data_IF_360093004958
#
_entry.id   IF_360093004958
#
_cell.length_a   1.000
_cell.length_b   1.000
_cell.length_c   1.000
_cell.angle_alpha   90.00
_cell.angle_beta   90.00
_cell.angle_gamma   90.00
#
_symmetry.space_group_name_H-M   'P 1'
#
loop_
_entity.id
_entity.type
_entity.pdbx_description
1 polymer ?
#
# COMPACT_ATOMS: atom_id res chain seq x y z
N UNK A 1 34.92 -59.19 10.92
CA UNK A 1 33.90 -59.04 11.69
C UNK A 1 33.86 -57.19 12.17
N UNK A 2 33.81 -56.48 11.36
CA UNK A 2 33.61 -55.23 11.45
C UNK A 2 32.44 -54.43 11.77
N UNK A 3 31.39 -54.39 12.55
CA UNK A 3 30.17 -53.48 12.29
C UNK A 3 30.78 -52.37 12.69
N UNK A 4 30.87 -51.49 11.38
CA UNK A 4 31.18 -50.29 11.27
C UNK A 4 29.64 -49.47 12.46
N UNK A 5 30.06 -49.34 13.17
CA UNK A 5 29.15 -48.03 14.24
C UNK A 5 28.43 -46.82 13.31
N UNK A 6 27.77 -46.59 12.48
CA UNK A 6 27.43 -45.79 11.61
C UNK A 6 27.13 -44.73 12.63
N UNK A 7 27.79 -43.16 12.39
CA UNK A 7 27.21 -42.03 12.89
C UNK A 7 25.87 -41.84 12.89
N UNK A 8 25.73 -41.50 14.42
CA UNK A 8 24.21 -41.00 14.06
C UNK A 8 23.99 -40.22 13.48
N UNK A 9 25.06 -38.99 12.84
CA UNK A 9 24.70 -37.88 11.61
C UNK A 9 24.40 -38.87 10.05
N UNK A 10 25.15 -40.04 9.98
CA UNK A 10 25.24 -40.53 8.64
C UNK A 10 23.37 -41.19 8.88
N UNK A 11 22.97 -41.58 10.08
CA UNK A 11 21.52 -42.24 10.21
C UNK A 11 20.72 -41.30 9.90
N UNK A 12 20.91 -40.26 10.68
CA UNK A 12 19.53 -38.99 9.99
C UNK A 12 20.01 -38.35 8.62
N UNK A 13 20.87 -38.40 7.92
CA UNK A 13 21.05 -38.23 6.79
C UNK A 13 20.20 -39.14 5.65
N UNK A 14 20.86 -40.18 6.30
CA UNK A 14 19.70 -41.48 5.12
C UNK A 14 18.29 -41.26 5.40
N UNK A 15 18.03 -41.55 6.73
CA UNK A 15 16.33 -40.97 6.95
C UNK A 15 16.07 -39.63 6.42
N UNK A 16 16.56 -38.99 6.13
CA UNK A 16 16.22 -37.20 5.47
C UNK A 16 16.42 -37.52 4.03
N UNK A 17 16.87 -38.71 3.72
CA UNK A 17 16.91 -39.17 1.85
C UNK A 17 15.87 -39.56 1.57
N UNK A 18 15.71 -40.58 2.49
CA UNK A 18 14.65 -41.74 2.07
C UNK A 18 13.43 -40.66 2.55
N UNK A 19 13.18 -40.00 3.10
CA UNK A 19 11.54 -38.91 3.66
C UNK A 19 11.51 -37.93 2.34
N UNK A 20 12.84 -37.79 1.26
CA UNK A 20 12.93 -36.79 0.61
C UNK A 20 12.35 -37.54 -0.88
N UNK A 21 12.72 -38.84 -0.64
CA UNK A 21 12.27 -39.91 -1.64
C UNK A 21 10.77 -40.17 -1.70
N UNK A 22 10.31 -40.55 -0.49
CA UNK A 22 9.20 -40.50 -0.51
C UNK A 22 7.93 -39.07 -0.93
N UNK A 23 8.37 -38.46 -0.26
CA UNK A 23 7.81 -37.03 -0.66
C UNK A 23 7.92 -36.45 -2.56
N UNK A 24 8.54 -37.26 -2.97
CA UNK A 24 8.71 -37.09 -4.46
C UNK A 24 8.09 -38.23 -4.95
N UNK A 25 7.41 -39.42 -4.72
CA UNK A 25 6.84 -40.39 -5.10
C UNK A 25 5.40 -39.97 -5.14
N UNK A 26 4.95 -38.92 -3.77
CA UNK A 26 3.72 -38.76 -3.37
C UNK A 26 2.55 -37.99 -4.47
N UNK A 27 1.62 -38.44 -5.43
CA UNK A 27 0.63 -37.76 -6.14
C UNK A 27 -0.16 -36.70 -5.75
N UNK A 28 0.24 -35.47 -5.97
CA UNK A 28 -0.71 -35.13 -5.69
C UNK A 28 -1.89 -34.11 -6.58
N UNK A 29 -2.74 -33.84 -6.33
CA UNK A 29 -3.31 -32.87 -7.59
C UNK A 29 -2.90 -32.34 -8.14
N UNK A 30 -3.27 -31.64 -9.67
CA UNK A 30 -2.80 -30.48 -10.18
C UNK A 30 -3.42 -29.21 -10.10
N UNK A 31 -5.25 -29.28 -9.77
CA UNK A 31 -5.69 -28.72 -9.44
C UNK A 31 -5.43 -27.86 -8.06
N UNK A 32 -5.53 -26.33 -8.25
CA UNK A 32 -5.54 -25.34 -6.93
C UNK A 32 -6.54 -25.99 -6.00
N UNK A 33 -7.74 -26.31 -6.51
CA UNK A 33 -8.96 -25.73 -5.56
C UNK A 33 -8.63 -27.29 -4.40
N UNK A 34 -8.42 -28.43 -5.56
CA UNK A 34 -8.29 -29.48 -3.93
C UNK A 34 -7.18 -29.75 -3.75
N UNK A 35 -6.00 -29.03 -4.02
CA UNK A 35 -4.91 -29.05 -2.79
C UNK A 35 -5.34 -28.17 -1.47
N UNK A 36 -5.96 -27.24 -2.26
CA UNK A 36 -6.53 -26.44 -0.89
C UNK A 36 -7.40 -26.58 -0.16
N UNK A 37 -8.30 -27.82 -0.47
CA UNK A 37 -9.19 -28.55 -0.11
C UNK A 37 -9.10 -29.70 0.97
N UNK A 38 -7.72 -30.18 0.36
CA UNK A 38 -6.72 -31.36 1.40
C UNK A 38 -5.71 -30.52 2.16
N UNK A 39 -5.33 -28.80 1.90
CA UNK A 39 -4.45 -28.56 3.36
C UNK A 39 -5.68 -28.05 4.35
N UNK A 40 -7.06 -27.67 3.97
CA UNK A 40 -8.24 -27.15 5.10
C UNK A 40 -8.11 -29.14 5.61
N UNK A 41 -8.47 -29.81 5.51
CA UNK A 41 -9.02 -31.14 5.26
C UNK A 41 -7.75 -31.56 6.87
N UNK A 42 -6.32 -30.95 6.24
CA UNK A 42 -5.24 -31.35 7.60
C UNK A 42 -5.16 -30.23 8.98
N UNK A 43 -6.00 -29.52 8.12
CA UNK A 43 -5.98 -28.43 9.06
C UNK A 43 -5.24 -27.27 9.18
N UNK A 44 -4.09 -27.09 7.98
CA UNK A 44 -2.81 -26.28 7.82
C UNK A 44 -3.65 -25.29 6.81
N UNK A 45 -3.23 -23.89 7.42
CA UNK A 45 -3.33 -22.75 6.32
C UNK A 45 -3.36 -23.17 5.25
N UNK A 46 -4.31 -22.67 4.38
CA UNK A 46 -4.93 -22.79 2.83
C UNK A 46 -3.67 -22.18 1.75
N UNK A 47 -3.31 -20.91 2.30
CA UNK A 47 -2.07 -20.09 1.28
C UNK A 47 -1.28 -19.25 2.82
N UNK A 48 0.09 -19.35 2.35
CA UNK A 48 0.97 -18.39 3.29
C UNK A 48 1.21 -17.61 2.07
N UNK A 49 1.52 -16.50 3.19
CA UNK A 49 1.66 -15.44 2.13
C UNK A 49 3.13 -15.14 1.83
N UNK A 50 2.81 -14.80 0.05
CA UNK A 50 4.11 -14.93 -1.34
C UNK A 50 3.68 -16.03 -1.72
N UNK A 51 3.02 -17.29 -1.50
CA UNK A 51 2.77 -18.70 -2.13
C UNK A 51 1.92 -18.91 -2.76
N UNK A 52 2.90 -19.43 -4.25
CA UNK A 52 1.70 -19.27 -5.04
C UNK A 52 1.54 -20.59 -5.62
N UNK A 53 0.54 -21.25 -6.82
CA UNK A 53 0.18 -22.81 -6.70
C UNK A 53 1.17 -23.68 -6.64
N UNK A 54 2.01 -23.57 -6.90
CA UNK A 54 3.49 -24.70 -7.32
C UNK A 54 3.98 -24.69 -5.57
N UNK A 55 3.84 -23.88 -5.14
CA UNK A 55 4.53 -23.99 -3.75
C UNK A 55 3.48 -24.47 -2.80
N UNK A 56 2.45 -24.42 -2.69
CA UNK A 56 1.82 -25.13 -2.03
C UNK A 56 1.06 -26.22 -2.60
N UNK A 57 1.60 -26.92 -3.46
CA UNK A 57 1.56 -28.40 -3.68
C UNK A 57 2.52 -29.13 -3.58
N UNK A 58 3.64 -28.31 -3.32
CA UNK A 58 5.02 -28.78 -2.73
C UNK A 58 4.76 -28.95 -1.15
N UNK A 59 4.45 -28.20 -0.80
CA UNK A 59 3.90 -27.60 0.85
C UNK A 59 2.76 -28.89 1.31
N UNK A 60 1.56 -29.11 0.44
CA UNK A 60 0.91 -30.38 0.52
C UNK A 60 1.58 -31.66 0.50
N UNK A 61 2.35 -31.12 0.06
CA UNK A 61 3.69 -33.10 -0.78
C UNK A 61 4.19 -33.46 0.73
N UNK A 62 4.85 -32.44 1.50
CA UNK A 62 5.95 -32.49 2.05
C UNK A 62 4.95 -33.01 3.47
N UNK A 63 3.59 -32.30 3.95
CA UNK A 63 2.48 -32.60 4.76
C UNK A 63 2.42 -34.17 4.74
N UNK A 64 2.40 -34.49 3.67
CA UNK A 64 1.84 -36.02 3.21
C UNK A 64 2.84 -37.26 3.62
N UNK A 65 4.21 -36.39 3.21
CA UNK A 65 5.28 -37.18 3.41
C UNK A 65 5.83 -37.43 5.02
N UNK A 66 5.25 -36.23 5.79
CA UNK A 66 5.16 -36.64 7.46
C UNK A 66 3.95 -37.28 7.70
N UNK A 67 3.31 -37.31 7.19
CA UNK A 67 2.03 -37.61 7.92
C UNK A 67 1.64 -38.90 7.97
N UNK A 68 1.76 -39.40 6.16
CA UNK A 68 1.45 -40.42 5.70
C UNK A 68 -0.04 -40.18 4.76
N UNK A 69 0.16 -41.17 3.34
CA UNK A 69 -0.71 -40.63 2.32
C UNK A 69 -2.23 -41.33 3.59
N UNK A 70 -1.90 -41.80 3.83
CA UNK A 70 -3.60 -42.63 4.54
C UNK A 70 -4.62 -41.45 5.55
N UNK A 71 -4.00 -40.70 5.56
CA UNK A 71 -4.37 -39.86 6.75
C UNK A 71 -5.51 -38.76 6.12
N UNK A 72 -5.62 -38.53 4.34
CA UNK A 72 -6.58 -38.04 3.69
C UNK A 72 -7.31 -38.79 3.33
N UNK A 73 -6.99 -40.00 3.58
CA UNK A 73 -8.26 -41.22 3.09
C UNK A 73 -9.16 -41.50 4.37
N UNK A 74 -8.76 -41.41 5.63
CA UNK A 74 -9.10 -41.52 6.93
C UNK A 74 -10.24 -40.45 7.07
N UNK A 75 -9.73 -39.28 6.66
CA UNK A 75 -10.70 -38.37 6.99
C UNK A 75 -11.56 -38.33 6.15
N UNK A 76 -11.58 -38.54 4.62
CA UNK A 76 -12.58 -38.57 3.52
C UNK A 76 -13.41 -39.40 3.75
N UNK A 77 -13.08 -40.33 4.73
CA UNK A 77 -14.34 -41.71 4.72
C UNK A 77 -15.02 -40.85 5.81
N UNK A 78 -14.86 -40.42 6.83
CA UNK A 78 -14.90 -39.49 8.22
C UNK A 78 -16.38 -38.68 7.70
N UNK A 79 -15.37 -37.92 7.22
CA UNK A 79 -16.16 -36.76 6.34
C UNK A 79 -17.49 -36.98 5.36
N UNK A 80 -17.43 -38.35 4.83
CA UNK A 80 -18.43 -39.00 4.06
C UNK A 80 -19.73 -39.83 5.52
N UNK A 81 -18.87 -39.84 6.32
CA UNK A 81 -19.80 -40.47 7.62
C UNK A 81 -20.68 -39.41 8.10
N UNK A 82 -19.74 -38.14 8.50
CA UNK A 82 -20.44 -37.23 9.01
C UNK A 82 -21.61 -36.53 8.34
N UNK A 83 -21.69 -36.55 6.95
CA UNK A 83 -22.41 -35.42 5.75
C UNK A 83 -23.94 -36.42 5.72
N UNK A 84 -23.92 -37.83 6.15
CA UNK A 84 -25.18 -38.42 6.54
C UNK A 84 -26.46 -38.50 7.52
N UNK A 85 -25.81 -37.70 8.69
CA UNK A 85 -26.26 -36.96 9.59
C UNK A 85 -26.45 -35.51 9.86
N UNK A 86 -26.06 -34.72 8.93
CA UNK A 86 -26.55 -33.61 8.84
C UNK A 86 -27.64 -32.76 8.02
N UNK A 87 -27.82 -33.06 7.05
CA UNK A 87 -29.14 -32.42 6.18
C UNK A 87 -30.02 -31.92 6.69
N UNK A 88 -30.08 -31.11 8.11
CA UNK A 88 -31.41 -31.45 8.58
C UNK A 88 -31.16 -29.67 9.71
N UNK A 89 -29.52 -28.94 9.49
CA UNK A 89 -29.64 -27.95 9.87
C UNK A 89 -28.55 -27.27 9.07
N UNK A 90 -28.64 -26.55 7.95
CA UNK A 90 -28.36 -25.57 6.93
C UNK A 90 -28.18 -24.55 8.30
N UNK A 91 -27.20 -23.91 9.30
CA UNK A 91 -26.82 -22.84 9.98
C UNK A 91 -25.21 -22.82 9.09
N UNK A 92 -25.59 -21.66 8.27
CA UNK A 92 -24.50 -21.44 7.67
C UNK A 92 -23.78 -20.21 8.60
N UNK A 93 -22.67 -21.64 9.65
CA UNK A 93 -21.84 -21.19 10.26
C UNK A 93 -20.63 -20.23 9.04
N UNK A 94 -20.60 -18.70 9.06
CA UNK A 94 -19.96 -17.82 8.37
C UNK A 94 -18.39 -18.44 9.29
N UNK A 95 -17.71 -18.96 7.70
CA UNK A 95 -16.99 -19.80 8.13
C UNK A 95 -15.49 -18.28 8.21
N UNK A 96 -14.96 -17.48 9.14
CA UNK A 96 -14.42 -16.38 9.51
C UNK A 96 -13.40 -17.03 9.38
N UNK A 97 -12.36 -16.82 7.78
CA UNK A 97 -11.37 -17.00 7.59
C UNK A 97 -9.94 -15.62 8.06
N UNK A 98 -10.72 -14.75 8.19
CA UNK A 98 -10.12 -13.44 9.12
C UNK A 98 -10.69 -13.25 10.44
N UNK A 99 -9.56 -12.56 10.77
CA UNK A 99 -10.73 -11.66 12.24
C UNK A 99 -11.17 -11.04 11.60
N UNK A 100 -12.68 -10.67 12.26
CA UNK A 100 -13.54 -9.70 12.23
C UNK A 100 -13.00 -8.24 12.25
N UNK A 101 -12.44 -7.50 11.30
CA UNK A 101 -12.43 -6.21 11.96
C UNK A 101 -13.36 -5.13 12.84
N UNK A 102 -12.70 -4.25 13.49
CA UNK A 102 -14.07 -3.59 13.88
C UNK A 102 -15.11 -2.53 12.94
N UNK A 103 -16.31 -2.80 13.35
CA UNK A 103 -17.68 -2.13 13.03
C UNK A 103 -17.11 -0.93 12.12
N UNK A 104 -16.67 -0.29 12.75
CA UNK A 104 -15.95 1.13 11.85
C UNK A 104 -15.70 1.13 10.49
N UNK A 105 -14.45 -0.09 10.71
CA UNK A 105 -14.00 -0.43 9.70
C UNK A 105 -14.99 -0.94 8.14
N UNK A 106 -16.08 -1.49 8.78
CA UNK A 106 -17.59 -2.13 7.70
C UNK A 106 -18.25 -0.60 7.53
N UNK A 107 -18.22 0.30 8.29
CA UNK A 107 -18.81 1.82 7.51
C UNK A 107 -17.73 2.07 6.93
N UNK A 108 -16.73 2.45 6.89
CA UNK A 108 -15.59 3.00 6.52
C UNK A 108 -15.83 2.26 4.79
N UNK A 109 -15.55 1.30 4.59
CA UNK A 109 -15.40 0.05 3.41
C UNK A 109 -16.57 0.11 2.64
N UNK A 110 -18.05 0.11 3.25
CA UNK A 110 -19.02 0.61 2.43
C UNK A 110 -19.37 2.19 2.04
N UNK A 111 -19.13 2.93 2.40
CA UNK A 111 -18.58 4.54 2.81
C UNK A 111 -17.82 5.00 1.14
N UNK A 112 -16.45 4.04 1.67
CA UNK A 112 -15.48 4.20 0.49
C UNK A 112 -15.97 3.78 -0.98
N UNK A 113 -16.84 2.38 -0.74
CA UNK A 113 -17.40 1.70 -2.10
C UNK A 113 -18.60 2.89 -2.49
N UNK A 114 -19.08 2.95 -1.79
CA UNK A 114 -20.39 4.71 -2.59
C UNK A 114 -19.39 5.61 -2.75
N UNK A 115 -18.64 5.83 -2.06
CA UNK A 115 -17.83 7.34 -2.88
C UNK A 115 -16.96 6.66 -4.10
N UNK A 116 -16.31 5.25 -4.28
CA UNK A 116 -15.39 5.52 -5.17
C UNK A 116 -15.45 5.02 -6.73
N UNK A 117 -17.17 3.96 -6.69
CA UNK A 117 -17.97 3.59 -8.09
C UNK A 117 -18.33 4.53 -8.69
N UNK A 118 -19.21 5.83 -8.62
CA UNK A 118 -19.16 6.54 -9.67
C UNK A 118 -18.04 6.97 -9.98
N UNK A 119 -16.79 7.74 -9.66
CA UNK A 119 -16.01 8.26 -9.87
C UNK A 119 -14.87 7.80 -10.84
N UNK A 120 -14.51 5.79 -10.69
CA UNK A 120 -14.49 5.26 -11.05
C UNK A 120 -14.83 5.25 -12.62
N UNK A 121 -16.57 5.00 -12.32
CA UNK A 121 -17.56 5.32 -14.20
C UNK A 121 -16.98 6.50 -14.41
N UNK A 122 -17.04 7.18 -14.31
CA UNK A 122 -16.48 8.72 -15.04
C UNK A 122 -15.22 8.46 -15.55
N UNK A 123 -14.03 7.86 -14.83
CA UNK A 123 -12.72 8.41 -15.07
C UNK A 123 -13.03 7.07 -16.43
N UNK A 124 -13.37 6.03 -16.64
CA UNK A 124 -13.68 5.34 -17.30
C UNK A 124 -14.21 5.55 -18.88
N UNK A 125 -15.02 6.13 -18.75
CA UNK A 125 -16.17 7.00 -19.56
C UNK A 125 -14.64 8.11 -19.98
N UNK A 126 -14.25 8.89 -19.20
CA UNK A 126 -13.11 9.77 -19.62
C UNK A 126 -11.78 9.25 -21.07
N UNK A 127 -11.54 8.30 -20.08
CA UNK A 127 -10.59 7.37 -20.75
C UNK A 127 -10.93 6.67 -22.36
N UNK A 128 -12.74 6.47 -22.31
CA UNK A 128 -13.21 6.08 -24.03
C UNK A 128 -12.95 7.05 -24.55
N UNK A 129 -13.50 8.13 -24.03
CA UNK A 129 -13.86 9.33 -24.66
C UNK A 129 -12.04 9.92 -25.65
N UNK A 130 -11.33 9.78 -24.65
CA UNK A 130 -9.98 10.21 -24.97
C UNK A 130 -9.27 9.00 -26.15
N UNK A 131 -9.52 7.84 -26.19
CA UNK A 131 -9.30 6.71 -27.15
C UNK A 131 -9.99 7.09 -28.38
N UNK A 132 -10.86 7.79 -28.17
CA UNK A 132 -12.09 7.37 -29.60
C UNK A 132 -11.56 8.85 -30.27
N UNK A 133 -10.44 9.66 -29.79
CA UNK A 133 -10.07 11.31 -30.03
C UNK A 133 -9.39 10.72 -31.39
N UNK A 134 -9.13 11.81 -32.31
CA UNK A 134 -8.45 11.27 -33.88
C UNK A 134 -6.96 11.54 -33.24
N UNK A 135 -6.01 10.47 -33.34
CA UNK A 135 -4.42 10.60 -33.20
C UNK A 135 -4.08 11.70 -33.55
N UNK A 136 -4.26 12.50 -34.26
CA UNK A 136 -3.54 14.26 -34.82
C UNK A 136 -3.67 14.96 -33.48
N UNK A 137 -5.46 14.42 -33.11
CA UNK A 137 -5.19 15.86 -32.05
C UNK A 137 -4.84 15.53 -30.56
N UNK A 138 -4.74 13.99 -30.58
CA UNK A 138 -3.64 13.12 -29.86
C UNK A 138 -2.27 13.68 -29.39
N UNK A 139 -1.44 13.87 -30.38
CA UNK A 139 -0.17 13.82 -30.89
C UNK A 139 -0.08 15.40 -30.97
N UNK A 140 -0.65 16.27 -31.07
CA UNK A 140 -1.13 17.65 -31.08
C UNK A 140 -1.08 18.15 -29.80
N UNK A 141 -1.83 17.77 -28.87
CA UNK A 141 -1.79 17.70 -27.46
C UNK A 141 -0.64 17.37 -26.56
N UNK A 142 -0.35 16.02 -26.81
CA UNK A 142 1.00 16.05 -26.44
C UNK A 142 2.72 16.97 -26.94
N UNK A 143 2.36 17.18 -28.13
CA UNK A 143 3.44 17.82 -28.69
C UNK A 143 3.60 19.54 -27.42
N UNK A 144 2.19 20.26 -27.46
CA UNK A 144 1.91 21.35 -26.68
C UNK A 144 2.64 20.94 -25.47
N UNK A 145 2.10 19.94 -24.71
CA UNK A 145 3.09 19.35 -23.64
C UNK A 145 3.72 19.41 -23.28
N UNK A 146 5.08 18.74 -24.51
CA UNK A 146 6.45 18.54 -24.13
C UNK A 146 6.68 20.26 -24.30
N UNK A 147 6.44 20.79 -25.24
CA UNK A 147 6.70 22.28 -25.28
C UNK A 147 6.64 23.16 -24.05
N UNK A 148 5.64 22.72 -23.23
CA UNK A 148 5.31 23.42 -22.21
C UNK A 148 6.57 22.93 -21.30
N UNK A 149 6.89 21.67 -20.90
CA UNK A 149 7.81 20.84 -19.74
C UNK A 149 9.14 21.43 -20.60
N UNK A 150 9.70 21.76 -21.90
CA UNK A 150 10.65 22.40 -22.21
C UNK A 150 11.49 23.41 -22.45
N UNK A 151 10.31 24.35 -21.36
CA UNK A 151 10.33 26.11 -21.42
C UNK A 151 10.17 26.25 -20.17
N UNK A 152 10.17 25.05 -19.45
CA UNK A 152 10.44 25.55 -17.43
C UNK A 152 11.48 25.94 -17.30
N UNK A 153 11.55 26.83 -17.06
CA UNK A 153 12.82 27.23 -16.08
C UNK A 153 12.33 27.83 -14.37
N UNK A 154 13.57 28.25 -14.17
CA UNK A 154 13.79 28.22 -12.55
C UNK A 154 12.82 29.77 -12.31
N UNK A 155 11.79 29.97 -12.01
CA UNK A 155 11.14 31.70 -11.77
C UNK A 155 11.95 32.33 -10.28
N UNK A 156 11.93 30.97 -9.25
CA UNK A 156 11.70 31.87 -7.88
C UNK A 156 12.64 30.78 -7.30
N UNK A 157 13.80 31.09 -6.01
CA UNK A 157 14.83 30.30 -5.34
C UNK A 157 14.52 30.74 -4.07
N UNK A 158 13.79 30.21 -2.97
CA UNK A 158 13.84 30.39 -1.35
C UNK A 158 14.28 29.85 -0.32
N UNK A 159 14.58 29.73 0.54
CA UNK A 159 15.48 29.30 1.58
C UNK A 159 14.30 29.16 2.68
N UNK A 160 13.94 28.21 2.88
CA UNK A 160 12.64 28.11 3.72
C UNK A 160 12.61 27.17 5.02
N UNK A 161 13.85 26.99 5.47
CA UNK A 161 14.38 26.60 6.76
C UNK A 161 15.78 26.91 6.83
N UNK A 162 16.64 26.62 8.22
CA UNK A 162 17.83 26.42 8.46
C UNK A 162 18.37 24.71 8.43
N UNK A 163 17.34 23.91 8.59
CA UNK A 163 17.36 22.55 8.84
C UNK A 163 16.64 22.30 7.32
N UNK A 164 17.43 20.88 7.13
CA UNK A 164 17.05 20.51 5.67
C UNK A 164 15.38 20.23 5.86
N UNK A 165 14.68 20.49 4.48
CA UNK A 165 12.97 20.23 4.13
C UNK A 165 12.89 19.18 3.93
N UNK A 166 12.32 18.09 4.29
CA UNK A 166 11.56 16.87 4.39
C UNK A 166 10.68 16.28 3.22
N UNK A 167 10.18 17.30 3.13
CA UNK A 167 8.79 17.38 2.40
C UNK A 167 7.89 18.94 1.79
N UNK A 168 7.43 18.80 0.37
CA UNK A 168 6.87 19.82 0.01
C UNK A 168 5.49 19.54 -0.68
N UNK A 169 4.37 20.26 -0.50
CA UNK A 169 3.42 20.19 -1.61
C UNK A 169 2.30 21.36 -1.75
N UNK A 170 1.97 21.73 -3.27
CA UNK A 170 1.27 22.64 -3.21
C UNK A 170 -0.04 22.50 -3.03
N UNK A 171 -1.02 23.64 -2.77
CA UNK A 171 -2.47 23.24 -2.45
C UNK A 171 -3.14 22.87 -3.77
N UNK A 172 -4.48 22.37 -3.82
CA UNK A 172 -5.46 21.85 -4.45
C UNK A 172 -5.57 23.10 -5.79
N UNK A 173 -5.42 24.68 -5.00
CA UNK A 173 -5.76 25.93 -5.92
C UNK A 173 -4.72 26.45 -6.45
N UNK A 174 -3.11 25.40 -6.26
CA UNK A 174 -1.58 26.08 -6.37
C UNK A 174 -1.61 27.44 -6.41
N UNK A 175 -2.57 28.34 -4.79
CA UNK A 175 -2.10 29.57 -4.94
C UNK A 175 -0.35 29.47 -3.35
N UNK A 176 -0.90 28.23 -2.83
CA UNK A 176 0.22 27.91 -1.57
C UNK A 176 0.84 26.84 -2.01
N UNK A 177 2.28 26.85 -1.24
CA UNK A 177 2.82 25.89 -1.16
C UNK A 177 3.37 25.70 0.27
N UNK A 178 2.81 24.12 0.73
CA UNK A 178 3.08 23.69 2.70
C UNK A 178 4.34 23.12 1.88
N UNK A 179 5.53 23.78 3.39
CA UNK A 179 6.65 23.06 3.43
C UNK A 179 7.15 22.34 4.65
N UNK A 180 7.59 20.86 5.07
CA UNK A 180 7.76 20.71 6.02
C UNK A 180 9.56 20.26 6.64
N UNK A 181 9.77 20.51 7.42
CA UNK A 181 11.33 21.04 7.79
C UNK A 181 11.69 19.51 8.88
N UNK A 182 12.62 20.02 8.89
CA UNK A 182 13.52 18.95 10.17
C UNK A 182 13.38 19.27 11.14
N UNK A 183 13.47 21.12 11.13
CA UNK A 183 13.23 21.69 12.62
C UNK A 183 12.14 21.66 13.60
N UNK A 184 10.80 20.45 12.95
CA UNK A 184 10.12 20.64 13.62
C UNK A 184 9.03 21.71 13.59
N UNK A 185 9.10 22.65 11.97
CA UNK A 185 7.99 23.54 12.05
C UNK A 185 7.42 23.17 10.37
N UNK A 186 6.55 23.50 10.21
CA UNK A 186 5.78 23.75 8.68
C UNK A 186 5.54 25.19 8.48
N UNK A 187 5.59 25.69 7.16
CA UNK A 187 5.95 26.86 6.70
C UNK A 187 4.56 26.82 5.36
N UNK A 188 4.30 27.89 5.56
CA UNK A 188 2.90 28.18 4.32
C UNK A 188 3.46 29.32 3.55
N UNK A 189 3.52 29.03 2.08
CA UNK A 189 4.45 29.91 1.05
C UNK A 189 3.27 30.14 0.20
N UNK A 190 2.80 31.48 -0.02
CA UNK A 190 2.25 32.58 -0.90
C UNK A 190 2.79 31.91 -2.41
N UNK A 191 2.51 31.62 -3.49
CA UNK A 191 3.04 31.09 -4.48
C UNK A 191 3.14 32.18 -5.25
N UNK A 192 2.62 33.32 -5.66
CA UNK A 192 2.57 34.52 -6.36
C UNK A 192 3.93 35.13 -5.92
N UNK A 193 4.08 35.82 -4.78
CA UNK A 193 5.15 36.74 -4.26
C UNK A 193 6.40 35.81 -3.94
N UNK A 194 6.60 34.42 -3.37
CA UNK A 194 7.21 33.26 -2.64
C UNK A 194 6.94 34.12 -1.26
N UNK A 195 6.30 34.53 -1.00
CA UNK A 195 6.15 35.44 0.39
C UNK A 195 6.11 34.35 1.26
N UNK A 196 6.35 34.59 2.80
CA UNK A 196 5.55 33.31 4.24
C UNK A 196 4.69 33.87 4.58
N UNK A 197 3.49 33.32 4.33
CA UNK A 197 2.32 33.67 5.12
C UNK A 197 2.22 33.32 5.89
N UNK A 198 2.20 32.30 6.55
CA UNK A 198 2.16 31.66 7.92
C UNK A 198 3.26 30.02 8.43
N UNK A 199 3.76 30.35 9.49
CA UNK A 199 4.54 29.57 10.08
C UNK A 199 3.65 28.58 11.47
N UNK A 200 3.75 27.33 10.66
CA UNK A 200 3.13 26.53 12.02
C UNK A 200 3.60 25.50 12.90
N UNK A 201 3.53 26.14 14.25
CA UNK A 201 4.19 25.16 15.42
C UNK A 201 3.87 24.38 15.70
N UNK A 202 3.99 23.09 16.50
CA UNK A 202 3.42 22.24 17.07
C UNK A 202 4.12 20.74 16.98
N UNK A 203 5.22 20.73 16.17
CA UNK A 203 5.92 19.46 16.61
C UNK A 203 7.36 19.49 17.21
N UNK A 204 7.65 18.74 17.91
CA UNK A 204 8.93 18.55 18.79
C UNK A 204 10.04 17.65 18.39
N UNK A 205 9.42 17.16 17.40
CA UNK A 205 10.65 16.59 16.34
C UNK A 205 10.90 16.62 14.91
N UNK A 206 11.29 15.85 14.10
CA UNK A 206 11.69 16.40 12.82
C UNK A 206 10.27 15.53 12.20
N UNK A 207 9.68 16.80 11.02
CA UNK A 207 8.61 16.41 10.56
C UNK A 207 9.17 16.10 9.21
N UNK A 208 8.26 15.03 8.65
CA UNK A 208 8.41 14.11 7.84
C UNK A 208 7.62 14.32 6.48
N UNK A 209 6.22 14.52 7.02
CA UNK A 209 5.93 15.31 5.96
C UNK A 209 4.38 15.99 5.50
N UNK A 210 4.15 17.18 5.00
CA UNK A 210 3.02 17.85 5.10
C UNK A 210 1.92 17.20 4.04
N UNK A 211 0.80 17.53 4.02
CA UNK A 211 -0.26 17.12 2.67
C UNK A 211 -1.59 18.11 3.09
N UNK A 212 -2.22 18.23 1.82
CA UNK A 212 -3.49 18.63 2.17
C UNK A 212 -3.90 18.47 1.66
N UNK A 213 -5.46 18.73 2.08
CA UNK A 213 -6.59 17.86 1.96
C UNK A 213 -7.32 18.37 0.39
N UNK A 214 -7.69 17.56 -0.67
CA UNK A 214 -7.84 17.68 -2.07
C UNK A 214 -9.06 18.92 -2.23
N UNK A 215 -9.91 19.09 -0.68
CA UNK A 215 -10.71 19.76 -0.78
C UNK A 215 -10.62 21.38 -0.37
N UNK A 216 -9.47 21.56 0.40
CA UNK A 216 -8.36 22.59 0.98
C UNK A 216 -8.74 23.97 0.09
N UNK A 217 -9.43 24.85 0.41
CA UNK A 217 -9.69 26.03 -0.63
C UNK A 217 -10.61 26.13 -1.71
N UNK A 218 -11.20 24.83 -1.71
CA UNK A 218 -12.26 25.01 -2.60
C UNK A 218 -13.46 24.67 -2.44
N UNK A 219 -14.06 23.66 -1.28
CA UNK A 219 -15.24 23.45 -0.99
C UNK A 219 -15.28 23.47 0.62
N UNK A 220 -13.50 23.32 1.21
CA UNK A 220 -13.25 23.63 2.93
C UNK A 220 -13.19 25.43 2.94
N UNK A 221 -14.02 25.29 4.55
CA UNK A 221 -13.77 26.56 4.78
C UNK A 221 -12.34 26.55 5.35
N UNK A 222 -11.38 27.98 6.09
CA UNK A 222 -10.14 28.19 6.28
C UNK A 222 -10.35 27.74 7.75
N UNK A 223 -11.17 27.57 8.54
CA UNK A 223 -10.87 27.23 10.00
C UNK A 223 -11.23 25.36 9.75
N UNK A 224 -11.48 24.80 8.75
CA UNK A 224 -11.42 23.84 8.80
C UNK A 224 -10.41 22.72 8.94
N UNK A 225 -9.79 21.62 8.64
CA UNK A 225 -8.61 20.98 8.96
C UNK A 225 -8.34 20.42 7.15
N UNK A 226 -7.14 21.82 6.98
CA UNK A 226 -6.94 21.84 5.53
C UNK A 226 -5.37 21.14 5.53
N UNK A 227 -4.85 20.75 6.49
CA UNK A 227 -3.30 20.29 6.02
C UNK A 227 -3.43 19.09 7.46
N UNK A 228 -2.71 17.85 7.04
CA UNK A 228 -2.00 17.38 8.12
C UNK A 228 -0.76 17.26 7.88
N UNK A 229 0.03 16.88 9.36
CA UNK A 229 1.54 16.90 9.08
C UNK A 229 1.88 15.72 9.82
N UNK A 230 3.01 15.10 9.98
CA UNK A 230 3.64 13.86 10.52
C UNK A 230 5.11 14.21 11.03
N UNK A 231 5.17 13.75 12.28
CA UNK A 231 6.46 13.72 12.89
C UNK A 231 7.24 12.31 13.23
N UNK A 232 8.57 12.59 13.56
CA UNK A 232 9.30 11.01 13.81
C UNK A 232 8.93 10.90 15.14
N UNK A 233 8.21 11.68 16.20
CA UNK A 233 7.88 11.34 17.41
C UNK A 233 6.21 10.35 17.32
N UNK A 234 6.20 10.01 15.95
CA UNK A 234 4.48 9.13 16.16
C UNK A 234 3.79 10.55 16.19
N UNK A 235 3.69 11.54 16.00
CA UNK A 235 2.36 12.69 15.88
C UNK A 235 1.97 13.20 14.51
N UNK A 236 0.90 13.39 14.99
CA UNK A 236 -0.05 13.71 13.09
C UNK A 236 -0.92 14.44 13.85
N UNK A 237 -0.57 15.71 13.31
CA UNK A 237 -1.44 16.99 13.51
C UNK A 237 -2.12 17.60 12.05
N UNK A 238 -3.51 18.46 12.84
CA UNK A 238 -3.98 18.33 11.67
C UNK A 238 -3.68 19.96 11.73
N UNK A 239 -4.46 21.30 10.69
CA UNK A 239 -4.16 22.09 10.66
C UNK A 239 -5.17 22.81 9.76
N UNK A 240 -5.41 24.01 10.54
CA UNK A 240 -6.48 24.93 9.47
C UNK A 240 -5.38 26.07 8.96
N UNK A 241 -6.21 26.85 8.10
CA UNK A 241 -5.46 27.93 7.60
C UNK A 241 -5.44 29.28 8.19
N UNK A 242 -6.51 29.48 9.47
CA UNK A 242 -6.55 30.63 10.08
C UNK A 242 -5.70 30.68 11.55
N UNK A 243 -5.02 29.33 11.96
CA UNK A 243 -4.39 29.32 12.99
C UNK A 243 -2.77 28.97 13.14
N UNK A 244 -2.14 29.37 13.62
CA UNK A 244 -0.43 28.83 14.02
C UNK A 244 -0.62 27.34 14.86
N UNK A 245 -1.69 27.59 15.65
CA UNK A 245 -1.47 25.63 16.67
C UNK A 245 -2.51 25.37 15.56
N UNK A 246 -1.98 23.50 16.02
CA UNK A 246 -2.54 22.62 15.24
C UNK A 246 -4.27 22.52 15.97
N UNK A 247 -5.40 21.79 15.14
CA UNK A 247 -6.94 21.96 15.26
C UNK A 247 -6.88 21.03 16.49
N UNK A 248 -6.21 19.42 15.80
CA UNK A 248 -6.23 18.12 16.41
C UNK A 248 -5.20 17.55 16.43
N UNK A 249 -4.99 16.72 17.02
CA UNK A 249 -3.84 15.29 17.25
C UNK A 249 -4.21 14.15 17.34
N UNK A 250 -3.58 13.78 16.25
CA UNK A 250 -4.07 12.12 15.88
C UNK A 250 -2.76 11.29 16.51
N UNK A 251 -3.33 10.82 18.23
CA UNK A 251 -2.57 9.65 18.53
C UNK A 251 -2.75 8.28 18.52
N UNK A 252 -2.14 7.63 18.69
CA UNK A 252 -2.05 6.08 18.75
C UNK A 252 -0.97 5.74 18.10
N UNK A 253 -0.13 6.00 17.64
CA UNK A 253 1.41 5.89 17.10
C UNK A 253 2.28 5.54 17.68
N UNK A 254 3.03 4.74 17.92
CA UNK A 254 4.17 4.13 18.81
C UNK A 254 5.80 4.66 18.12
N UNK A 255 5.29 4.52 16.76
CA UNK A 255 6.41 4.26 15.92
C UNK A 255 6.66 5.47 15.07
N UNK A 256 7.40 6.27 14.46
CA UNK A 256 8.01 7.13 13.54
C UNK A 256 7.07 6.97 12.40
N UNK A 257 6.16 8.09 12.18
CA UNK A 257 5.25 8.50 11.01
C UNK A 257 6.04 9.23 10.14
N UNK A 258 6.49 8.41 8.50
CA UNK A 258 7.37 8.68 7.72
C UNK A 258 6.16 9.85 6.65
N UNK A 259 5.32 9.66 6.21
CA UNK A 259 4.10 10.55 5.38
C UNK A 259 2.86 9.99 5.40
N UNK A 260 2.60 11.15 5.05
CA UNK A 260 0.96 10.61 5.31
C UNK A 260 0.12 11.25 4.46
N UNK A 261 -1.31 10.75 3.55
CA UNK A 261 -1.53 11.38 2.53
C UNK A 261 -3.42 11.30 2.83
N UNK A 262 -3.82 12.32 2.16
CA UNK A 262 -5.29 12.40 2.59
C UNK A 262 -5.80 11.63 1.28
N UNK A 263 -7.10 10.80 2.24
CA UNK A 263 -8.13 10.39 0.90
C UNK A 263 -8.54 10.95 0.09
N UNK A 264 -8.74 10.94 -1.38
CA UNK A 264 -9.69 11.90 -2.06
C UNK A 264 -10.67 12.63 -1.82
N UNK A 265 -11.48 11.62 -1.02
CA UNK A 265 -12.93 12.73 0.09
C UNK A 265 -12.61 13.97 0.99
N UNK A 266 -11.00 13.90 1.48
CA UNK A 266 -11.06 14.66 2.54
C UNK A 266 -11.39 14.04 4.17
N UNK A 267 -12.23 12.84 3.88
CA UNK A 267 -12.50 12.23 5.12
C UNK A 267 -11.68 11.32 5.83
N UNK A 268 -10.43 10.48 5.04
CA UNK A 268 -9.74 10.03 5.74
C UNK A 268 -8.42 10.46 5.12
N UNK A 269 -7.76 9.69 6.60
CA UNK A 269 -6.13 10.37 6.13
C UNK A 269 -5.04 8.51 6.42
N UNK A 270 -4.60 8.76 5.62
CA UNK A 270 -3.25 7.37 5.75
C UNK A 270 -2.44 7.69 5.66
N UNK A 271 -1.26 7.12 7.13
CA UNK A 271 -0.29 6.89 7.55
C UNK A 271 0.55 5.85 7.68
N UNK A 272 2.06 6.32 6.80
CA UNK A 272 2.69 5.20 6.67
C UNK A 272 3.39 5.46 7.81
N UNK A 273 4.07 4.00 8.43
CA UNK A 273 4.70 3.96 9.85
C UNK A 273 5.97 2.71 10.15
N UNK A 274 6.52 3.07 10.90
CA UNK A 274 7.95 2.41 11.47
C UNK A 274 7.69 1.45 11.68
N UNK A 275 6.44 0.81 11.85
CA UNK A 275 6.42 -0.42 12.33
C UNK A 275 6.02 -1.12 11.46
N UNK A 276 6.29 -1.39 10.57
CA UNK A 276 5.72 -2.00 9.19
C UNK A 276 4.68 -2.04 8.83
N UNK A 277 3.57 -1.15 9.03
CA UNK A 277 2.22 -1.15 9.03
C UNK A 277 1.91 0.33 8.39
N UNK A 278 0.96 0.82 7.74
CA UNK A 278 0.44 1.71 7.31
C UNK A 278 -1.31 1.22 8.12
N UNK A 279 -1.92 3.30 8.74
CA UNK A 279 -2.87 2.86 9.28
C UNK A 279 -3.80 4.03 8.53
N UNK A 280 -5.24 3.46 8.33
CA UNK A 280 -6.07 4.50 7.91
C UNK A 280 -6.78 5.20 9.57
N UNK A 281 -6.74 6.75 9.34
CA UNK A 281 -7.74 7.16 10.08
C UNK A 281 -9.33 7.63 9.76
N UNK A 282 -10.24 8.11 10.47
CA UNK A 282 -11.42 9.14 9.80
C UNK A 282 -11.35 10.31 10.91
N UNK A 283 -10.89 11.27 10.05
CA UNK A 283 -10.69 12.71 10.46
C UNK A 283 -12.14 13.09 11.39
N UNK A 284 -13.54 12.58 10.82
CA UNK A 284 -14.54 12.96 11.60
C UNK A 284 -14.60 12.76 13.36
N UNK A 285 -13.97 11.19 13.40
CA UNK A 285 -13.90 10.60 14.69
C UNK A 285 -12.53 10.71 15.36
N UNK A 286 -11.94 11.19 14.29
CA UNK A 286 -10.47 10.68 15.15
C UNK A 286 -10.01 9.21 15.32
N UNK A 287 -10.68 8.44 15.01
CA UNK A 287 -10.48 7.44 15.36
C UNK A 287 -9.61 6.22 14.26
N UNK A 288 -8.60 5.34 14.55
CA UNK A 288 -8.30 4.36 13.36
C UNK A 288 -9.18 3.43 13.26
N UNK A 289 -9.05 3.26 11.81
CA UNK A 289 -10.44 2.89 11.25
C UNK A 289 -9.64 1.25 10.93
N UNK A 290 -8.36 1.54 10.61
CA UNK A 290 -7.35 0.10 9.64
C UNK A 290 -6.36 0.46 10.22
N UNK A 291 -5.72 -0.39 10.83
CA UNK A 291 -4.17 -1.26 10.95
C UNK A 291 -4.16 -2.38 9.50
N UNK A 292 -2.88 -1.93 9.07
CA UNK A 292 -2.59 -2.89 7.86
C UNK A 292 -1.09 -3.01 7.48
N UNK A 293 -1.24 -4.52 8.42
CA UNK A 293 0.19 -5.14 8.36
C UNK A 293 0.28 -5.69 6.56
N UNK A 294 2.00 -5.59 6.04
CA UNK A 294 2.13 -6.64 5.62
C UNK A 294 3.40 -6.25 4.95
N UNK A 295 4.30 -5.69 5.06
CA UNK A 295 5.13 -5.22 4.69
C UNK A 295 6.09 -6.06 5.75
N UNK A 296 7.41 -6.30 5.38
CA UNK A 296 8.63 -7.15 6.17
C UNK A 296 9.71 -6.12 6.71
N UNK A 297 9.71 -4.39 6.05
CA UNK A 297 10.22 -3.52 6.91
C UNK A 297 9.17 -2.20 7.04
N UNK A 298 9.90 -1.37 7.22
CA UNK A 298 9.28 0.26 7.56
C UNK A 298 8.45 0.22 6.53
N UNK A 299 7.65 0.68 6.25
CA UNK A 299 7.09 1.58 5.68
C UNK A 299 7.05 3.34 5.01
N UNK A 300 7.39 3.95 4.11
CA UNK A 300 8.12 4.76 4.08
C UNK A 300 6.98 5.87 3.50
N UNK A 301 6.14 4.97 1.87
CA UNK A 301 5.50 6.07 1.67
C UNK A 301 3.88 5.21 1.19
N UNK A 302 2.76 5.93 1.53
CA UNK A 302 1.36 5.71 1.27
C UNK A 302 0.62 6.64 0.24
N UNK A 303 -0.14 6.41 -0.55
CA UNK A 303 -0.85 7.69 -1.47
C UNK A 303 -2.09 6.68 -2.15
N UNK A 304 -3.40 7.28 -2.32
CA UNK A 304 -4.26 7.04 -2.70
C UNK A 304 -4.48 7.36 -4.31
N UNK A 305 -5.34 6.28 -4.99
CA UNK A 305 -5.77 6.70 -6.15
C UNK A 305 -6.77 8.09 -6.16
N UNK A 306 -6.56 8.37 -7.27
CA UNK A 306 -7.91 9.74 -7.82
C UNK A 306 -9.08 9.22 -7.17
N UNK A 307 -9.91 7.91 -7.34
CA UNK A 307 -11.45 7.22 -7.45
C UNK A 307 -11.14 7.22 -5.87
N UNK A 308 -10.29 6.78 -5.07
CA UNK A 308 -10.26 6.85 -3.59
C UNK A 308 -10.65 5.61 -3.26
N UNK A 309 -10.31 4.29 -4.09
CA UNK A 309 -10.92 2.81 -4.28
C UNK A 309 -9.49 2.30 -3.93
N UNK A 310 -8.61 2.53 -4.10
CA UNK A 310 -7.20 2.21 -4.05
C UNK A 310 -6.03 2.70 -3.48
N UNK A 311 -5.71 1.96 -2.77
CA UNK A 311 -3.95 2.45 -1.84
C UNK A 311 -3.08 1.91 -2.37
N UNK A 312 -1.77 2.87 -2.96
CA UNK A 312 -0.30 2.20 -2.79
C UNK A 312 0.71 2.51 -1.59
N UNK A 313 1.24 1.43 -1.01
CA UNK A 313 2.13 1.72 -0.13
C UNK A 313 3.52 1.05 -0.68
N UNK A 314 4.38 1.86 0.22
CA UNK A 314 5.93 1.54 -0.36
C UNK A 314 7.04 1.37 1.07
N UNK A 315 7.51 0.35 0.95
CA UNK A 315 8.29 -0.22 2.28
C UNK A 315 10.12 -0.10 1.90
N UNK A 316 10.63 0.30 2.91
CA UNK A 316 11.90 0.00 2.55
C UNK A 316 12.45 -1.84 2.47
N UNK A 317 11.60 -2.45 2.46
CA UNK A 317 11.34 -4.08 2.38
C UNK A 317 12.03 -4.28 0.24
N UNK A 318 11.87 -3.11 -0.40
CA UNK A 318 12.18 -3.10 -1.76
C UNK A 318 10.64 -3.01 -2.46
N UNK A 319 9.42 -3.89 -1.97
CA UNK A 319 8.07 -3.62 -2.39
C UNK A 319 7.20 -2.69 -2.37
N UNK A 320 6.58 -2.46 -3.29
CA UNK A 320 5.25 -1.14 -3.59
C UNK A 320 4.08 -2.89 -3.24
N UNK A 321 3.26 -2.21 -2.51
CA UNK A 321 1.44 -2.74 -2.76
C UNK A 321 0.76 -2.01 -3.00
N UNK A 322 0.01 -2.44 -3.63
CA UNK A 322 -1.34 -2.16 -3.87
C UNK A 322 -2.81 -2.57 -2.99
N UNK A 323 -3.43 -1.77 -2.48
CA UNK A 323 -4.53 -2.27 -1.75
C UNK A 323 -5.77 -1.95 -2.23
N UNK A 324 -6.76 -2.54 -2.50
CA UNK A 324 -8.06 -2.63 -2.90
C UNK A 324 -8.49 -1.87 -1.24
N UNK A 325 -9.09 -1.01 -0.94
CA UNK A 325 -9.58 -0.08 0.54
C UNK A 325 -10.76 -0.95 0.86
N UNK A 326 -11.74 -0.95 -0.26
CA UNK A 326 -12.62 -1.73 -0.04
C UNK A 326 -13.45 -3.25 0.08
N UNK A 327 -12.02 -3.63 -0.24
CA UNK A 327 -11.97 -5.38 0.14
C UNK A 327 -11.33 -5.63 1.07
N UNK A 328 -10.09 -4.66 1.39
CA UNK A 328 -9.01 -4.70 2.00
C UNK A 328 -7.75 -5.73 2.02
N UNK A 329 -7.96 -6.38 0.59
CA UNK A 329 -6.97 -7.03 0.21
C UNK A 329 -5.67 -6.38 -0.44
N UNK A 330 -4.47 -6.65 -0.77
CA UNK A 330 -3.51 -6.57 -1.53
C UNK A 330 -3.61 -7.12 -3.02
N UNK A 331 -4.01 -6.50 -4.12
CA UNK A 331 -3.98 -6.97 -5.24
C UNK A 331 -3.07 -7.24 -6.22
N UNK A 332 -1.67 -6.19 -6.18
CA UNK A 332 -0.76 -6.10 -6.67
C UNK A 332 0.22 -5.90 -6.08
N UNK A 333 1.71 -6.13 -6.27
CA UNK A 333 2.74 -6.80 -5.46
C UNK A 333 3.37 -6.04 -7.02
N UNK A 334 4.48 -4.69 -6.21
CA UNK A 334 5.49 -3.76 -7.29
C UNK A 334 6.88 -4.10 -6.67
N UNK A 335 7.23 -5.98 -7.74
CA UNK A 335 8.44 -5.92 -7.10
C UNK A 335 9.35 -6.02 -8.14
N UNK A 336 10.35 -5.17 -7.96
CA UNK A 336 11.34 -4.74 -9.40
C UNK A 336 12.35 -3.84 -8.35
N UNK A 337 12.00 -3.18 -7.94
CA UNK A 337 13.47 -2.11 -6.81
C UNK A 337 14.20 -3.31 -5.60
N UNK A 338 15.60 -2.98 -6.22
CA UNK A 338 16.53 -3.18 -5.51
C UNK A 338 16.97 -3.01 -4.13
N UNK A 339 16.45 -1.78 -3.30
CA UNK A 339 16.50 -0.63 -2.31
C UNK A 339 15.33 -0.46 -1.91
N UNK A 340 15.10 -0.18 -1.17
CA UNK A 340 14.09 0.96 -0.52
C UNK A 340 13.16 1.73 -1.55
N UNK A 341 11.64 1.61 -1.37
CA UNK A 341 10.88 2.65 -1.91
C UNK A 341 10.81 3.58 -1.09
N UNK A 342 10.87 4.78 -1.41
CA UNK A 342 11.22 6.19 -0.60
C UNK A 342 9.53 7.01 -0.84
N UNK A 343 8.84 6.48 -2.50
CA UNK A 343 8.08 7.79 -2.73
C UNK A 343 6.98 6.87 -3.92
N UNK A 344 5.84 6.61 -4.31
CA UNK A 344 5.16 6.54 -4.75
C UNK A 344 3.75 7.38 -5.28
N UNK A 345 3.39 7.29 -6.60
CA UNK A 345 2.07 8.25 -6.98
C UNK A 345 1.50 7.04 -7.97
N UNK A 346 0.21 8.09 -8.19
CA UNK A 346 -0.63 7.63 -8.90
C UNK A 346 -0.80 8.56 -10.44
N UNK A 347 -1.26 8.08 -11.45
CA UNK A 347 -1.34 8.72 -12.76
C UNK A 347 -2.53 9.35 -12.32
N UNK A 348 -3.24 10.37 -12.65
CA UNK A 348 -4.31 10.84 -13.29
C UNK A 348 -5.53 10.11 -13.92
N UNK A 349 -4.98 9.13 -14.63
CA UNK A 349 -5.51 8.16 -15.24
C UNK A 349 -5.95 6.85 -14.52
N UNK A 350 -5.09 6.80 -13.09
CA UNK A 350 -5.49 5.61 -12.52
C UNK A 350 -5.21 4.43 -12.62
N UNK A 351 -4.19 4.21 -14.34
CA UNK A 351 -4.19 2.97 -14.24
C UNK A 351 -2.51 3.03 -14.38
N UNK A 352 -1.82 3.93 -13.78
CA UNK A 352 -0.36 3.76 -13.71
C UNK A 352 -0.01 3.90 -12.74
N UNK A 353 1.35 3.49 -11.92
CA UNK A 353 2.10 3.99 -10.40
C UNK A 353 3.09 3.97 -11.24
N UNK A 354 3.89 4.96 -10.19
CA UNK A 354 5.01 5.57 -10.55
C UNK A 354 5.76 5.14 -8.80
N UNK A 355 6.81 4.75 -8.73
CA UNK A 355 7.40 4.42 -7.79
C UNK A 355 9.16 5.05 -7.86
N UNK A 356 9.43 5.17 -6.98
CA UNK A 356 10.83 5.35 -6.67
C UNK A 356 11.63 4.99 -5.22
N UNK A 357 12.93 4.45 -5.65
CA UNK A 357 13.72 3.90 -4.58
C UNK A 357 15.15 4.53 -4.10
N UNK A 358 15.54 4.47 -3.78
CA UNK A 358 17.00 4.49 -2.87
C UNK A 358 17.86 3.38 -3.95
N UNK A 359 17.46 2.72 -4.90
CA UNK A 359 18.50 2.47 -6.25
C UNK A 359 18.62 3.26 -7.35
N UNK A 360 18.47 4.18 -7.09
CA UNK A 360 18.53 5.64 -8.23
C UNK A 360 17.83 5.03 -9.55
N UNK A 361 16.82 4.93 -9.16
CA UNK A 361 15.33 4.48 -10.36
C UNK A 361 14.46 5.05 -9.67
N UNK A 362 13.29 5.59 -10.51
CA UNK A 362 11.95 5.68 -11.07
C UNK A 362 11.44 4.35 -12.07
N UNK A 363 10.37 3.94 -11.58
CA UNK A 363 10.01 2.46 -12.45
C UNK A 363 8.52 3.36 -12.31
N UNK A 364 7.81 2.92 -13.72
CA UNK A 364 6.04 3.22 -13.78
C UNK A 364 5.55 1.24 -14.23
N UNK A 365 4.77 1.40 -13.39
CA UNK A 365 3.68 0.51 -13.19
C UNK A 365 2.60 0.56 -14.26
N UNK A 366 2.48 -0.92 -14.97
CA UNK A 366 1.15 -0.51 -15.54
C UNK A 366 0.26 -1.78 -14.49
N UNK A 367 -1.16 -1.29 -14.58
CA UNK A 367 -1.88 -2.11 -13.49
C UNK A 367 -2.42 -3.30 -14.26
N UNK A 368 -3.15 -2.61 -15.52
CA UNK A 368 -3.19 -4.08 -16.17
C UNK A 368 -2.96 -4.52 -16.70
N UNK A 369 -1.47 -4.43 -16.94
CA UNK A 369 -0.62 -5.75 -17.30
C UNK A 369 0.04 -6.36 -16.45
N UNK A 370 -0.21 -5.63 -15.05
CA UNK A 370 0.78 -6.12 -13.57
C UNK A 370 2.02 -6.40 -13.99
N UNK A 371 2.84 -5.42 -14.63
CA UNK A 371 4.26 -5.42 -14.98
C UNK A 371 4.73 -3.89 -15.10
N UNK A 372 5.76 -3.95 -15.29
CA UNK A 372 6.89 -2.13 -15.55
C UNK A 372 6.91 -2.38 -16.86
N UNK A 373 6.02 -0.94 -16.81
CA UNK A 373 6.11 -0.32 -18.22
C UNK A 373 7.70 0.12 -19.14
N UNK A 374 8.59 0.52 -18.08
CA UNK A 374 9.43 1.55 -17.90
C UNK A 374 9.82 1.85 -17.24
N UNK A 375 11.35 1.82 -16.60
CA UNK A 375 12.07 2.00 -16.01
C UNK A 375 12.88 3.24 -16.10
N UNK A 376 12.90 4.54 -14.90
CA UNK A 376 13.99 6.08 -15.47
C UNK A 376 15.04 5.60 -14.27
N UNK A 377 16.03 5.63 -15.28
CA UNK A 377 17.56 5.64 -14.10
C UNK A 377 17.45 6.99 -13.53
N UNK A 378 17.51 7.33 -12.58
CA UNK A 378 18.57 8.98 -11.73
C UNK A 378 19.21 9.02 -11.94
N UNK A 379 19.63 10.06 -11.79
CA UNK A 379 21.52 10.15 -12.53
C UNK A 379 22.65 10.08 -11.85
N UNK A 380 22.87 10.18 -10.18
CA UNK A 380 23.29 9.96 -9.49
C UNK A 380 22.89 9.52 -8.16
N UNK A 381 22.28 9.87 -7.79
CA UNK A 381 21.57 9.53 -6.07
C UNK A 381 20.44 8.86 -6.07
N UNK A 382 20.18 8.84 -4.70
CA UNK A 382 18.80 8.01 -4.52
C UNK A 382 17.58 9.37 -4.60
N UNK A 383 16.31 8.68 -5.01
CA UNK A 383 15.11 9.26 -5.27
C UNK A 383 14.61 9.63 -3.87
N UNK A 384 14.30 10.76 -3.70
CA UNK A 384 13.17 10.59 -2.18
C UNK A 384 12.18 10.72 -2.41
N UNK A 385 11.30 11.17 -3.52
CA UNK A 385 9.95 11.19 -4.45
C UNK A 385 9.83 11.67 -5.27
N UNK A 386 8.50 10.65 -5.63
CA UNK A 386 8.11 11.30 -6.94
C UNK A 386 6.45 11.77 -7.12
N UNK A 387 6.47 12.38 -7.91
CA UNK A 387 4.86 12.99 -8.03
C UNK A 387 4.29 13.21 -9.57
N UNK A 388 3.23 13.04 -9.98
CA UNK A 388 2.82 12.90 -11.42
C UNK A 388 1.63 13.50 -11.26
N UNK A 389 2.23 15.12 -12.05
CA UNK A 389 1.27 15.92 -12.84
C UNK A 389 0.20 15.72 -13.27
N UNK A 390 -0.72 16.50 -13.27
CA UNK A 390 -2.24 16.03 -13.70
C UNK A 390 -2.22 16.75 -15.35
#
# INVERSE_FOLDING_TARGET
MDKEIMSEDKVAMLEEFERRRKVKSINVSTSDSDVKEDLRKLGEPICLFGEGPADRRNRLRELLGRLGEDVIKRRRIMDDMSKKDEDDRVDKTEQTWYHKGPDALRVAREWIAQYSIPRAKQRLQRIKQEAEMPEKTRMAAQQEVQKRVKNLDVVASQIADTRPVSFCQFSPDSSMLATASWSGVCKLWQVEDCSLARTLRGHSTHVGAITWSLTAKVSLDNGEACLASCASDGSVKLWSLDSEEPLADIEGHDARVSRCSYHPSGRFLATAVWDNSWRLWDLEQLTEVLHQEGHSKEVYTVNFQQDGALAVSGGLDSFGRVWDLRTGQCIMFLEGHLKGVTGADWSPDGSHIVTCSQDNSCKVWDLRKRNIEYTIPAPTNLVSNVRVSS
#
